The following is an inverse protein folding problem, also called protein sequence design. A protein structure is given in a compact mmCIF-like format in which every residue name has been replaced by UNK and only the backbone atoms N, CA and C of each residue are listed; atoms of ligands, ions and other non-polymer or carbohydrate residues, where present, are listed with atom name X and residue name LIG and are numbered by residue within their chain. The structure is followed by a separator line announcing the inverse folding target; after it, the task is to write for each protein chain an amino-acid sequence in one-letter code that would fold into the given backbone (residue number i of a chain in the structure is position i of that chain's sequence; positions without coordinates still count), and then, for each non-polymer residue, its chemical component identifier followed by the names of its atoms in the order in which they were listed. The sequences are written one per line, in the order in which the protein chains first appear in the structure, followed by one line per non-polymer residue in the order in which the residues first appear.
data_IF_784190780981
#
_entry.id   IF_784190780981
#
_cell.length_a   1.000
_cell.length_b   1.000
_cell.length_c   1.000
_cell.angle_alpha   90.00
_cell.angle_beta   90.00
_cell.angle_gamma   90.00
#
_symmetry.space_group_name_H-M   'P 1'
#
loop_
_entity.id
_entity.type
_entity.pdbx_description
1 polymer ?
#
# COMPACT_ATOMS: atom_id res chain seq x y z
N UNK A 1 -31.13 -15.23 -6.12
CA UNK A 1 -32.42 -15.57 -5.31
C UNK A 1 -32.28 -15.34 -3.94
N UNK A 2 -31.35 -14.39 -3.31
CA UNK A 2 -31.47 -13.35 -2.49
C UNK A 2 -31.91 -12.47 -2.34
N UNK A 3 -33.07 -12.04 -2.68
CA UNK A 3 -33.82 -10.72 -2.85
C UNK A 3 -34.06 -9.90 -1.31
N UNK A 4 -32.51 -9.35 -0.71
CA UNK A 4 -32.60 -8.83 0.57
C UNK A 4 -32.84 -7.84 0.07
N UNK A 5 -34.11 -7.27 -0.12
CA UNK A 5 -34.44 -5.67 -0.36
C UNK A 5 -34.87 -4.94 1.26
N UNK A 6 -34.89 -3.60 1.14
CA UNK A 6 -35.18 -2.92 2.55
C UNK A 6 -36.70 -3.78 2.93
N UNK A 7 -37.41 -4.19 2.26
CA UNK A 7 -38.57 -4.96 2.91
C UNK A 7 -37.80 -6.31 3.68
N UNK A 8 -37.39 -7.15 3.14
CA UNK A 8 -36.92 -8.12 3.62
C UNK A 8 -36.06 -7.92 5.14
N UNK A 9 -35.17 -6.90 4.92
CA UNK A 9 -34.62 -6.35 6.08
C UNK A 9 -35.58 -6.22 7.23
N UNK A 10 -36.61 -4.89 6.65
CA UNK A 10 -37.57 -4.69 7.96
C UNK A 10 -38.38 -5.92 8.59
N UNK A 11 -38.78 -6.88 7.84
CA UNK A 11 -39.26 -7.82 8.06
C UNK A 11 -38.80 -8.70 8.96
N UNK A 12 -37.31 -8.88 9.14
CA UNK A 12 -36.30 -9.41 10.12
C UNK A 12 -36.09 -8.56 11.09
N UNK A 13 -36.01 -7.59 10.98
CA UNK A 13 -36.16 -6.57 12.23
C UNK A 13 -37.34 -6.31 12.91
N UNK A 14 -38.55 -6.31 12.47
CA UNK A 14 -39.76 -6.62 13.41
C UNK A 14 -39.41 -8.28 13.97
N UNK A 15 -39.22 -8.89 13.66
CA UNK A 15 -39.44 -10.62 13.61
C UNK A 15 -38.43 -10.62 15.02
N UNK A 16 -37.15 -10.03 14.51
CA UNK A 16 -36.22 -9.97 15.98
C UNK A 16 -36.84 -9.07 17.09
N UNK A 17 -37.35 -7.79 16.40
CA UNK A 17 -37.91 -7.26 17.69
C UNK A 17 -39.21 -8.11 18.58
N UNK A 18 -39.83 -8.59 18.34
CA UNK A 18 -40.98 -9.68 18.39
C UNK A 18 -40.11 -10.78 19.37
N UNK A 19 -39.30 -11.66 19.14
CA UNK A 19 -38.77 -13.00 19.39
C UNK A 19 -37.80 -12.18 20.19
N UNK A 20 -37.22 -11.51 20.39
CA UNK A 20 -35.87 -11.22 21.37
C UNK A 20 -36.24 -9.90 22.17
N UNK A 21 -37.54 -9.15 21.57
CA UNK A 21 -38.13 -7.79 22.32
C UNK A 21 -37.04 -7.04 22.18
N UNK A 22 -37.35 -5.27 22.03
CA UNK A 22 -37.18 -4.49 21.76
C UNK A 22 -36.02 -3.88 22.68
N UNK A 23 -36.31 -3.98 24.09
CA UNK A 23 -35.29 -3.57 24.75
C UNK A 23 -34.34 -4.59 25.29
N UNK A 24 -33.93 -5.84 24.50
CA UNK A 24 -33.08 -6.41 24.73
C UNK A 24 -32.30 -6.65 23.27
N UNK A 25 -32.85 -6.28 22.03
CA UNK A 25 -32.31 -5.96 20.99
C UNK A 25 -30.98 -5.30 21.07
N UNK A 26 -30.95 -4.02 22.14
CA UNK A 26 -29.65 -3.49 22.20
C UNK A 26 -28.60 -4.16 23.14
N UNK A 27 -28.86 -4.81 23.69
CA UNK A 27 -28.07 -5.59 24.55
C UNK A 27 -27.35 -7.04 23.87
N UNK A 28 -27.95 -7.46 23.08
CA UNK A 28 -27.86 -8.72 22.58
C UNK A 28 -26.75 -7.98 20.76
N UNK A 29 -26.98 -6.79 20.24
CA UNK A 29 -26.39 -5.84 19.31
C UNK A 29 -25.15 -5.86 20.16
N UNK A 30 -24.84 -5.52 21.03
CA UNK A 30 -23.63 -4.78 22.10
C UNK A 30 -22.52 -6.30 21.95
N UNK A 31 -23.27 -7.65 22.58
CA UNK A 31 -22.60 -8.71 22.68
C UNK A 31 -22.62 -9.43 21.68
N UNK A 32 -23.21 -9.19 19.98
CA UNK A 32 -22.57 -9.71 18.66
C UNK A 32 -21.99 -8.44 18.55
N UNK A 33 -21.27 -7.69 18.35
CA UNK A 33 -20.58 -6.63 18.40
C UNK A 33 -19.20 -6.96 18.78
N UNK A 34 -19.13 -6.87 20.37
CA UNK A 34 -18.36 -7.59 21.46
C UNK A 34 -17.83 -8.89 20.47
N UNK A 35 -17.95 -9.98 20.71
CA UNK A 35 -17.52 -10.75 19.88
C UNK A 35 -17.06 -10.80 18.23
N UNK A 36 -18.10 -9.84 17.81
CA UNK A 36 -17.50 -9.84 16.07
C UNK A 36 -16.17 -8.49 16.24
N UNK A 37 -16.19 -7.86 17.46
CA UNK A 37 -14.77 -7.03 17.09
C UNK A 37 -13.50 -7.70 17.93
N UNK A 38 -14.25 -8.91 19.01
CA UNK A 38 -12.68 -9.70 19.64
C UNK A 38 -12.38 -10.30 18.15
N UNK A 39 -13.35 -11.16 17.14
CA UNK A 39 -12.96 -12.14 16.06
C UNK A 39 -11.67 -11.18 15.55
N UNK A 40 -12.71 -9.60 14.97
CA UNK A 40 -11.52 -8.56 14.25
C UNK A 40 -10.42 -8.40 14.29
N UNK A 41 -10.45 -8.31 15.96
CA UNK A 41 -8.94 -8.21 16.75
C UNK A 41 -7.93 -9.30 16.09
N UNK A 42 -8.48 -10.57 16.09
CA UNK A 42 -7.80 -11.78 16.01
C UNK A 42 -7.50 -11.92 14.79
N UNK A 43 -8.04 -11.81 13.68
CA UNK A 43 -8.03 -11.53 11.99
C UNK A 43 -6.94 -10.54 11.65
N UNK A 44 -6.96 -9.87 12.61
CA UNK A 44 -5.72 -8.35 12.37
C UNK A 44 -4.36 -9.02 12.92
N UNK A 45 -4.55 -9.50 13.55
CA UNK A 45 -3.41 -10.13 14.43
C UNK A 45 -3.09 -11.22 13.46
N UNK A 46 -3.61 -12.04 13.02
CA UNK A 46 -3.84 -13.16 12.16
C UNK A 46 -3.26 -12.38 10.84
N UNK A 47 -3.49 -11.79 10.61
CA UNK A 47 -3.51 -11.05 8.80
C UNK A 47 -1.72 -9.98 9.35
N UNK A 48 -1.30 -9.56 10.31
CA UNK A 48 -0.17 -9.28 10.43
C UNK A 48 1.27 -10.65 10.85
N UNK A 49 0.63 -11.65 10.93
CA UNK A 49 1.49 -13.02 11.03
C UNK A 49 1.31 -13.88 9.63
N UNK A 50 0.12 -13.40 8.92
CA UNK A 50 -0.34 -14.29 7.75
C UNK A 50 1.22 -13.41 6.68
N UNK A 51 1.31 -11.88 6.76
CA UNK A 51 1.90 -11.67 5.92
C UNK A 51 3.28 -11.96 5.86
N UNK A 52 3.64 -12.33 6.84
CA UNK A 52 5.11 -12.46 7.31
C UNK A 52 5.22 -13.97 6.58
N UNK A 53 4.39 -14.48 6.87
CA UNK A 53 4.56 -16.49 6.32
C UNK A 53 3.81 -16.27 4.95
N UNK A 54 2.85 -15.95 4.60
CA UNK A 54 2.52 -15.43 2.92
C UNK A 54 3.77 -15.02 2.01
N UNK A 55 4.53 -14.12 2.75
CA UNK A 55 6.35 -13.80 2.18
C UNK A 55 6.70 -15.32 2.27
N UNK A 56 6.39 -16.13 2.93
CA UNK A 56 7.58 -17.01 3.00
C UNK A 56 7.17 -18.01 2.23
N UNK A 57 5.70 -18.18 2.41
CA UNK A 57 4.84 -19.21 1.45
C UNK A 57 5.14 -18.87 -0.52
N UNK A 58 4.54 -17.78 -0.23
CA UNK A 58 4.63 -17.39 -2.09
C UNK A 58 6.37 -17.40 -2.43
N UNK A 59 7.55 -17.14 -1.55
CA UNK A 59 8.94 -16.99 -2.10
C UNK A 59 8.82 -18.88 -1.86
N UNK A 60 8.61 -19.20 -1.27
CA UNK A 60 8.81 -20.93 -1.59
C UNK A 60 8.41 -21.26 -3.11
N UNK A 61 6.89 -21.31 -3.12
CA UNK A 61 6.96 -21.20 -4.32
C UNK A 61 7.54 -20.23 -5.87
N UNK A 62 7.23 -19.28 -5.48
CA UNK A 62 8.19 -18.74 -6.79
C UNK A 62 9.97 -19.10 -6.88
N UNK A 63 10.30 -19.28 -5.86
CA UNK A 63 11.78 -19.77 -5.83
C UNK A 63 11.54 -21.18 -6.65
N UNK A 64 10.69 -22.43 -6.33
CA UNK A 64 10.21 -23.26 -7.01
C UNK A 64 10.03 -22.90 -8.77
N UNK A 65 9.51 -22.28 -9.32
CA UNK A 65 9.29 -22.09 -10.39
C UNK A 65 10.34 -21.44 -11.23
N UNK A 66 11.32 -20.99 -10.15
CA UNK A 66 11.96 -19.86 -10.79
C UNK A 66 13.33 -20.86 -11.03
N UNK A 67 13.28 -21.99 -10.53
CA UNK A 67 14.50 -22.99 -10.24
C UNK A 67 14.50 -23.48 -11.30
N UNK A 68 12.80 -24.28 -11.73
CA UNK A 68 12.52 -25.32 -12.69
C UNK A 68 12.47 -24.40 -14.23
N UNK A 69 12.15 -22.80 -14.42
CA UNK A 69 12.65 -22.19 -15.70
C UNK A 69 13.79 -21.91 -15.43
N UNK A 70 14.81 -21.57 -14.51
CA UNK A 70 16.18 -21.69 -15.03
C UNK A 70 16.83 -22.92 -15.24
N UNK A 71 16.73 -23.74 -14.81
CA UNK A 71 16.68 -25.18 -15.30
C UNK A 71 16.25 -25.67 -16.88
N UNK A 72 15.30 -25.11 -17.20
CA UNK A 72 14.87 -25.41 -18.74
C UNK A 72 15.48 -24.38 -19.53
N UNK A 73 15.75 -22.95 -18.93
CA UNK A 73 16.89 -22.44 -19.92
C UNK A 73 18.42 -22.96 -19.58
N UNK A 74 18.60 -23.07 -18.89
CA UNK A 74 20.00 -24.16 -19.34
C UNK A 74 20.22 -25.66 -19.85
N UNK A 75 18.89 -25.85 -19.64
CA UNK A 75 19.15 -27.45 -20.33
C UNK A 75 18.87 -27.22 -22.19
N UNK A 76 17.50 -25.97 -22.81
CA UNK A 76 17.66 -25.17 -23.64
C UNK A 76 18.73 -24.45 -24.50
N UNK A 77 19.38 -23.96 -23.54
CA UNK A 77 20.59 -22.93 -24.01
C UNK A 77 21.69 -23.57 -22.87
N UNK A 78 22.56 -24.94 -22.98
CA UNK A 78 23.60 -25.49 -22.53
C UNK A 78 24.41 -24.76 -23.05
N UNK A 79 25.45 -23.75 -22.09
CA UNK A 79 26.72 -22.99 -22.37
C UNK A 79 27.55 -23.45 -23.11
N UNK A 80 27.39 -23.81 -24.44
CA UNK A 80 27.96 -23.35 -25.87
C UNK A 80 28.97 -22.05 -25.56
N UNK A 81 30.25 -22.40 -25.50
CA UNK A 81 30.61 -21.42 -24.72
C UNK A 81 31.02 -20.74 -26.52
N UNK A 82 30.38 -20.24 -26.91
CA UNK A 82 30.54 -19.24 -27.90
C UNK A 82 30.46 -17.91 -27.52
N UNK A 83 31.36 -17.43 -26.79
CA UNK A 83 31.71 -16.22 -27.71
C UNK A 83 30.37 -15.10 -27.88
N UNK A 84 29.62 -14.62 -26.86
CA UNK A 84 29.15 -13.21 -27.14
C UNK A 84 30.45 -12.45 -27.11
N UNK A 85 30.96 -11.90 -28.34
CA UNK A 85 31.81 -11.07 -28.76
C UNK A 85 31.00 -9.47 -28.26
N UNK A 86 30.94 -9.59 -27.32
CA UNK A 86 30.42 -7.93 -26.63
C UNK A 86 31.72 -7.09 -27.61
N UNK A 87 31.14 -6.62 -29.11
CA UNK A 87 31.99 -5.45 -29.16
C UNK A 87 31.69 -4.24 -28.37
N UNK A 88 32.89 -3.96 -28.11
CA UNK A 88 32.85 -2.62 -27.37
C UNK A 88 32.40 -1.15 -28.10
N UNK A 89 31.11 -0.98 -28.17
CA UNK A 89 30.23 0.38 -28.94
C UNK A 89 31.53 1.32 -28.53
N UNK A 90 32.03 1.32 -29.72
CA UNK A 90 33.31 3.08 -29.52
C UNK A 90 32.59 3.94 -29.22
N UNK A 91 33.08 4.83 -27.82
CA UNK A 91 32.79 5.93 -27.67
C UNK A 91 32.75 6.89 -28.69
N UNK A 92 31.54 7.75 -28.47
CA UNK A 92 30.85 8.50 -29.70
C UNK A 92 32.28 9.68 -29.75
N UNK A 93 32.54 9.79 -31.03
CA UNK A 93 34.02 10.58 -31.96
C UNK A 93 33.29 12.09 -31.26
N UNK A 94 34.17 12.53 -30.88
CA UNK A 94 33.83 14.17 -30.08
C UNK A 94 34.03 14.88 -31.55
N UNK A 95 32.27 15.22 -32.13
CA UNK A 95 32.00 16.20 -32.54
C UNK A 95 32.26 17.69 -32.17
N UNK A 96 33.03 18.38 -32.21
CA UNK A 96 33.25 19.48 -31.87
C UNK A 96 32.98 20.14 -33.26
N UNK A 97 31.73 21.42 -33.44
CA UNK A 97 32.11 22.41 -34.13
C UNK A 97 30.37 22.71 -33.93
N UNK A 98 30.42 24.06 -33.33
CA UNK A 98 29.47 25.29 -33.68
C UNK A 98 27.85 25.19 -33.20
N UNK A 99 28.04 25.89 -31.56
CA UNK A 99 27.18 27.45 -31.25
C UNK A 99 26.26 27.57 -32.18
N UNK A 100 25.24 28.36 -31.65
CA UNK A 100 24.81 29.57 -30.72
C UNK A 100 24.07 29.74 -29.22
N UNK A 101 25.49 30.47 -28.69
CA UNK A 101 24.98 31.08 -27.48
C UNK A 101 23.11 31.62 -27.14
N UNK A 102 23.24 30.83 -26.29
CA UNK A 102 21.81 31.72 -25.42
C UNK A 102 22.12 32.04 -24.01
N UNK A 103 22.13 33.47 -23.91
CA UNK A 103 22.13 34.56 -22.64
C UNK A 103 21.37 34.64 -21.68
N UNK A 104 21.82 34.97 -20.46
CA UNK A 104 20.64 35.76 -19.63
C UNK A 104 19.97 34.55 -18.22
N UNK A 105 21.14 34.09 -17.61
CA UNK A 105 20.57 33.73 -15.71
C UNK A 105 20.75 35.24 -15.66
N UNK A 106 19.21 35.78 -15.00
CA UNK A 106 19.67 36.99 -14.37
C UNK A 106 18.43 36.83 -13.12
N UNK A 107 19.13 37.26 -12.09
CA UNK A 107 19.37 36.77 -10.41
C UNK A 107 19.11 37.99 -10.73
N UNK A 108 17.72 38.87 -10.31
CA UNK A 108 17.59 39.56 -9.20
C UNK A 108 16.06 39.98 -8.83
N UNK A 109 16.40 39.60 -7.25
CA UNK A 109 15.82 40.31 -6.14
C UNK A 109 14.35 40.51 -6.32
N UNK A 110 13.68 40.17 -5.12
CA UNK A 110 13.08 41.11 -3.76
C UNK A 110 13.03 39.90 -2.88
N UNK A 111 13.92 40.03 -1.71
CA UNK A 111 14.02 40.76 -1.16
C UNK A 111 13.27 41.08 0.28
N UNK A 112 13.69 41.46 2.28
CA UNK A 112 13.51 40.73 2.60
C UNK A 112 13.10 41.46 4.46
N UNK A 113 12.99 40.54 5.26
CA UNK A 113 12.74 40.77 6.80
C UNK A 113 11.16 41.30 7.14
N UNK A 114 10.40 40.40 8.20
CA UNK A 114 11.14 41.38 9.25
C UNK A 114 10.49 40.22 10.37
N UNK A 115 10.98 39.94 11.20
CA UNK A 115 11.23 39.61 13.18
C UNK A 115 10.14 39.17 13.70
N UNK A 116 9.79 37.88 14.14
CA UNK A 116 9.25 37.80 15.50
C UNK A 116 9.52 38.59 16.63
N UNK A 117 8.72 39.42 17.37
CA UNK A 117 8.62 39.12 19.48
C UNK A 117 7.63 38.53 19.14
N UNK A 118 7.91 37.63 20.17
CA UNK A 118 6.99 37.09 21.33
C UNK A 118 5.80 38.23 22.55
N UNK A 119 4.49 37.68 22.65
CA UNK A 119 3.87 38.89 23.75
C UNK A 119 2.84 36.99 24.35
N UNK A 120 3.99 37.09 25.48
CA UNK A 120 2.86 36.46 26.41
C UNK A 120 2.01 37.56 26.80
N UNK A 121 0.52 37.26 27.07
CA UNK A 121 -0.48 37.78 27.67
C UNK A 121 -1.08 36.87 28.65
N UNK A 122 -1.25 37.49 30.05
CA UNK A 122 -1.81 36.45 31.22
C UNK A 122 -3.10 36.70 30.93
N UNK A 123 -3.77 36.43 31.66
CA UNK A 123 -4.67 36.31 33.16
C UNK A 123 -5.89 37.09 33.40
N UNK A 124 -7.03 36.41 33.42
CA UNK A 124 -8.08 37.09 34.48
C UNK A 124 -9.11 36.02 34.71
N UNK A 125 -9.23 34.85 36.07
CA UNK A 125 -9.84 35.65 37.07
C UNK A 125 -11.38 35.46 37.54
N UNK A 126 -11.47 34.37 37.54
CA UNK A 126 -12.88 34.27 38.16
C UNK A 126 -12.71 32.93 39.14
#
# INVERSE_FOLDING_TARGET
MFDIGSTELLMVAVVALVVIGPKDLPKAMRVVGHWVGKARGFARQMRAGFDDIVRESELAELEKKWAEENARIMREFPSTGDTVEMQPLAPPAATTADEPLLPGIDESKASPDDASPGTDERGSAQ
#
